data_IF_015195995682
#
_entry.id   IF_015195995682
#
_cell.length_a   1.000
_cell.length_b   1.000
_cell.length_c   1.000
_cell.angle_alpha   90.00
_cell.angle_beta   90.00
_cell.angle_gamma   90.00
#
_symmetry.space_group_name_H-M   'P 1'
#
loop_
_entity.id
_entity.type
_entity.pdbx_description
1 polymer ?
#
# COMPACT_ATOMS: atom_id res chain seq x y z
N UNK A 1 -22.08 2.13 33.68
CA UNK A 1 -23.43 0.53 33.35
C UNK A 1 -23.37 0.49 31.97
N UNK A 2 -23.79 -0.38 31.63
CA UNK A 2 -23.78 -1.10 30.49
C UNK A 2 -25.46 -1.05 29.96
N UNK A 3 -25.77 -0.72 28.70
CA UNK A 3 -27.02 -0.25 28.33
C UNK A 3 -27.69 -1.46 28.34
N UNK A 4 -29.49 -1.56 28.76
CA UNK A 4 -30.04 -2.50 28.71
C UNK A 4 -29.95 -3.42 27.31
N UNK A 5 -29.89 -3.44 26.52
CA UNK A 5 -30.07 -4.55 25.31
C UNK A 5 -28.90 -5.25 25.49
N UNK A 6 -27.33 -4.45 25.54
CA UNK A 6 -26.27 -5.23 25.66
C UNK A 6 -26.29 -6.38 26.82
N UNK A 7 -26.57 -5.96 28.31
CA UNK A 7 -27.29 -6.81 28.91
C UNK A 7 -27.83 -8.27 28.87
N UNK A 8 -28.84 -8.10 27.25
CA UNK A 8 -29.38 -9.60 27.47
C UNK A 8 -28.69 -9.63 26.20
N UNK A 9 -27.42 -9.80 25.58
CA UNK A 9 -26.85 -10.20 24.87
C UNK A 9 -26.67 -11.90 25.18
N UNK A 10 -26.74 -12.81 24.17
CA UNK A 10 -26.30 -13.93 24.23
C UNK A 10 -24.72 -14.10 24.54
N UNK A 11 -24.59 -14.94 25.18
CA UNK A 11 -22.99 -15.33 25.71
C UNK A 11 -22.30 -16.24 24.60
N UNK A 12 -20.93 -15.95 24.77
CA UNK A 12 -20.04 -17.25 24.02
C UNK A 12 -19.82 -18.33 24.73
N UNK A 13 -19.38 -19.39 23.57
CA UNK A 13 -19.43 -20.84 23.97
C UNK A 13 -18.06 -21.10 24.22
N UNK A 14 -17.69 -19.99 25.10
CA UNK A 14 -15.30 -19.47 25.59
C UNK A 14 -16.13 -19.30 26.83
N UNK A 15 -15.02 -19.48 27.51
CA UNK A 15 -14.56 -18.68 28.66
C UNK A 15 -13.73 -17.27 28.32
N UNK A 16 -14.50 -16.21 28.53
CA UNK A 16 -13.19 -14.91 28.64
C UNK A 16 -12.71 -14.16 29.78
N UNK A 17 -11.98 -13.27 29.76
CA UNK A 17 -11.38 -12.65 30.91
C UNK A 17 -11.87 -11.66 30.93
N UNK A 18 -11.41 -10.75 31.92
CA UNK A 18 -11.46 -9.05 31.60
C UNK A 18 -10.68 -8.91 30.64
N UNK A 19 -11.51 -7.81 29.77
CA UNK A 19 -10.42 -6.94 28.90
C UNK A 19 -9.17 -5.88 29.82
N UNK A 20 -8.30 -6.09 29.48
CA UNK A 20 -7.12 -5.38 29.64
C UNK A 20 -7.23 -3.69 29.28
N UNK A 21 -6.73 -2.88 29.93
CA UNK A 21 -7.38 -1.20 30.37
C UNK A 21 -7.14 -0.62 28.70
N UNK A 22 -6.13 -0.83 27.73
CA UNK A 22 -6.43 -0.59 26.56
C UNK A 22 -7.54 -0.50 25.87
N UNK A 23 -7.89 -2.33 25.99
CA UNK A 23 -9.15 -2.61 25.24
C UNK A 23 -10.86 -2.05 25.90
N UNK A 24 -10.11 -1.84 27.45
CA UNK A 24 -11.85 -1.08 28.25
C UNK A 24 -11.58 0.83 27.60
N UNK A 25 -10.48 1.13 27.83
CA UNK A 25 -10.57 2.51 27.10
C UNK A 25 -11.18 2.35 25.20
N UNK A 26 -10.39 1.35 24.66
CA UNK A 26 -10.83 1.36 22.97
C UNK A 26 -12.12 1.19 23.04
N UNK A 27 -13.16 0.22 24.10
CA UNK A 27 -14.35 0.28 24.32
C UNK A 27 -14.85 1.20 24.73
N UNK A 28 -15.09 2.15 25.43
CA UNK A 28 -15.29 2.98 25.57
C UNK A 28 -15.67 4.10 24.81
N UNK A 29 -14.71 4.23 23.71
CA UNK A 29 -15.00 5.29 22.82
C UNK A 29 -15.57 4.46 20.87
N UNK A 30 -15.94 3.49 21.25
CA UNK A 30 -16.83 2.71 20.13
C UNK A 30 -17.74 3.46 19.28
N UNK A 31 -17.87 4.00 18.26
CA UNK A 31 -18.66 4.36 17.29
C UNK A 31 -20.13 4.28 17.96
N UNK A 32 -21.41 5.15 17.81
CA UNK A 32 -22.54 4.56 19.10
C UNK A 32 -23.38 3.97 17.61
N UNK A 33 -22.63 4.27 16.55
CA UNK A 33 -23.55 3.11 15.39
C UNK A 33 -23.05 1.68 15.81
N UNK A 34 -21.97 1.45 15.98
CA UNK A 34 -21.52 -0.21 16.52
C UNK A 34 -22.35 -0.84 17.54
N UNK A 35 -22.15 0.43 18.71
CA UNK A 35 -23.32 -0.04 19.82
C UNK A 35 -24.69 -0.28 19.48
N UNK A 36 -25.58 0.70 18.35
CA UNK A 36 -26.69 0.57 18.19
C UNK A 36 -26.70 -1.17 17.03
N UNK A 37 -25.63 -1.71 16.18
CA UNK A 37 -25.48 -2.61 15.54
C UNK A 37 -25.77 -3.88 16.78
N UNK A 38 -24.95 -3.58 17.62
CA UNK A 38 -24.56 -4.95 18.72
C UNK A 38 -26.07 -5.15 19.71
N UNK A 39 -26.66 -3.88 19.77
CA UNK A 39 -28.17 -3.87 20.74
C UNK A 39 -29.16 -4.10 19.85
N UNK A 40 -29.32 -4.06 18.59
CA UNK A 40 -30.53 -4.49 17.54
C UNK A 40 -30.51 -6.08 17.31
N UNK A 41 -28.79 -6.99 17.08
CA UNK A 41 -28.50 -7.98 17.41
C UNK A 41 -28.76 -8.54 18.69
N UNK A 42 -28.40 -8.06 19.72
CA UNK A 42 -29.09 -8.44 21.67
C UNK A 42 -30.31 -8.83 21.00
N UNK A 43 -31.22 -7.53 20.76
CA UNK A 43 -32.77 -7.57 21.18
C UNK A 43 -33.07 -8.37 20.43
N UNK A 44 -32.59 -9.11 19.13
CA UNK A 44 -33.15 -10.14 18.71
C UNK A 44 -32.51 -11.32 18.79
N UNK A 45 -31.81 -11.26 20.17
CA UNK A 45 -31.31 -12.72 20.76
C UNK A 45 -30.21 -13.34 20.26
N UNK A 46 -29.42 -12.83 19.45
CA UNK A 46 -28.57 -12.68 18.68
C UNK A 46 -26.94 -12.64 19.86
N UNK A 47 -25.98 -13.18 19.57
CA UNK A 47 -24.40 -13.26 19.90
C UNK A 47 -24.04 -12.19 19.00
N UNK A 48 -23.30 -11.21 19.65
CA UNK A 48 -22.62 -10.32 18.71
C UNK A 48 -21.05 -10.01 19.40
N UNK A 49 -19.95 -10.38 18.68
CA UNK A 49 -18.60 -9.63 19.36
C UNK A 49 -17.88 -8.65 18.15
N UNK A 50 -16.82 -7.74 18.52
CA UNK A 50 -15.39 -7.79 17.90
C UNK A 50 -14.46 -8.61 17.89
N UNK A 51 -14.03 -8.53 16.28
CA UNK A 51 -12.94 -9.54 16.05
C UNK A 51 -12.13 -9.42 15.19
N UNK A 52 -10.82 -10.24 15.38
CA UNK A 52 -9.77 -10.23 14.42
C UNK A 52 -9.12 -8.99 14.55
N UNK A 53 -8.65 -7.46 13.82
CA UNK A 53 -7.50 -6.88 13.45
C UNK A 53 -8.17 -5.55 14.55
N UNK A 54 -9.17 -5.16 14.89
CA UNK A 54 -9.63 -4.56 15.37
C UNK A 54 -9.33 -4.76 17.14
N UNK A 55 -9.45 -5.94 17.30
CA UNK A 55 -8.81 -6.36 19.00
C UNK A 55 -7.21 -6.21 18.99
N UNK A 56 -6.72 -7.04 18.18
CA UNK A 56 -5.68 -6.72 18.12
C UNK A 56 -4.93 -5.65 18.63
N UNK A 57 -5.08 -4.57 17.46
CA UNK A 57 -4.79 -2.98 17.55
C UNK A 57 -5.57 -2.57 18.55
N UNK A 58 -6.57 -2.57 19.20
CA UNK A 58 -7.16 -1.79 20.51
C UNK A 58 -6.02 -2.82 21.79
N UNK A 59 -5.98 -3.94 21.75
CA UNK A 59 -4.62 -4.41 22.62
C UNK A 59 -3.39 -3.72 22.80
N UNK A 60 -2.78 -2.92 21.64
CA UNK A 60 -1.49 -2.31 21.60
C UNK A 60 -1.60 -1.10 21.95
N UNK A 61 -3.19 -0.63 21.94
CA UNK A 61 -3.46 0.93 22.05
C UNK A 61 -3.29 1.80 20.63
N UNK A 62 -2.92 0.64 19.43
CA UNK A 62 -2.78 1.68 18.77
C UNK A 62 -4.27 2.10 17.99
N UNK A 63 -4.13 2.85 16.90
CA UNK A 63 -5.29 3.61 16.34
C UNK A 63 -5.89 2.56 15.16
N UNK A 64 -7.56 2.21 15.87
CA UNK A 64 -8.19 1.19 14.88
C UNK A 64 -8.48 1.42 13.77
N UNK A 65 -8.40 0.79 12.94
CA UNK A 65 -8.99 1.30 11.63
C UNK A 65 -10.64 0.53 11.60
N UNK A 66 -10.79 -0.21 10.74
CA UNK A 66 -11.66 -1.22 10.63
C UNK A 66 -12.24 -2.32 11.48
N UNK A 67 -13.47 -1.75 12.16
CA UNK A 67 -14.03 -2.58 12.78
C UNK A 67 -14.74 -4.23 12.61
N UNK A 68 -14.73 -4.92 12.97
CA UNK A 68 -15.08 -5.95 12.06
C UNK A 68 -16.08 -6.84 13.30
N UNK A 69 -17.40 -7.21 12.90
CA UNK A 69 -18.21 -7.61 13.82
C UNK A 69 -18.97 -9.42 13.30
N UNK A 70 -18.42 -10.58 14.50
CA UNK A 70 -19.12 -11.83 13.97
C UNK A 70 -20.13 -11.55 15.27
N UNK A 71 -21.46 -12.27 14.28
CA UNK A 71 -22.58 -12.63 15.06
C UNK A 71 -23.37 -14.00 14.76
N UNK A 72 -23.98 -14.75 15.48
CA UNK A 72 -24.97 -15.61 15.13
C UNK A 72 -26.13 -15.37 14.44
N UNK A 73 -26.50 -13.92 13.76
CA UNK A 73 -27.47 -13.76 13.35
C UNK A 73 -26.98 -14.47 11.55
N UNK A 74 -27.82 -15.07 10.88
CA UNK A 74 -27.92 -15.38 9.67
C UNK A 74 -28.12 -13.92 8.57
N UNK A 75 -27.55 -13.97 7.44
CA UNK A 75 -27.36 -12.64 6.74
C UNK A 75 -28.62 -12.43 6.21
N UNK A 76 -29.53 -13.33 5.84
CA UNK A 76 -30.72 -13.21 5.32
C UNK A 76 -31.63 -11.87 6.44
N UNK A 77 -31.91 -13.07 7.98
CA UNK A 77 -31.84 -11.93 8.94
C UNK A 77 -31.37 -10.93 9.70
N UNK A 78 -29.87 -10.47 9.11
CA UNK A 78 -29.40 -9.49 9.48
C UNK A 78 -29.77 -8.00 8.16
N UNK A 79 -30.09 -8.23 6.91
CA UNK A 79 -30.87 -7.93 5.92
C UNK A 79 -32.22 -7.24 6.23
N UNK A 80 -33.04 -7.85 7.05
CA UNK A 80 -34.70 -7.98 7.24
C UNK A 80 -34.13 -6.45 8.37
N UNK A 81 -33.75 -7.21 9.52
CA UNK A 81 -33.16 -6.39 10.83
C UNK A 81 -32.35 -4.98 10.62
N UNK A 82 -31.73 -4.82 9.42
CA UNK A 82 -31.01 -3.81 9.08
C UNK A 82 -31.63 -2.91 8.00
N UNK A 83 -32.44 -3.14 6.90
CA UNK A 83 -33.35 -3.25 6.22
C UNK A 83 -32.37 -2.09 4.96
N UNK A 84 -32.88 -0.59 4.70
CA UNK A 84 -32.24 0.16 3.93
C UNK A 84 -30.74 0.67 4.71
N UNK A 85 -30.53 0.16 5.35
CA UNK A 85 -28.76 0.33 5.91
C UNK A 85 -28.24 -0.96 5.76
N UNK A 86 -28.17 -1.80 4.96
CA UNK A 86 -27.59 -3.18 4.59
C UNK A 86 -27.62 -3.24 3.33
N UNK A 87 -26.01 -3.69 3.38
CA UNK A 87 -25.51 -3.94 2.02
C UNK A 87 -25.12 -5.28 2.07
N UNK A 88 -25.32 -6.36 0.96
CA UNK A 88 -25.13 -7.59 0.70
C UNK A 88 -23.83 -7.69 -0.16
N UNK A 89 -22.84 -7.58 0.57
CA UNK A 89 -21.23 -7.42 0.15
C UNK A 89 -20.95 -8.41 -0.45
N UNK A 90 -21.29 -9.30 0.57
CA UNK A 90 -20.65 -10.83 1.03
C UNK A 90 -21.79 -12.28 1.49
N UNK A 91 -22.98 -11.98 1.19
CA UNK A 91 -24.00 -12.27 1.69
C UNK A 91 -23.24 -14.48 1.77
N UNK A 92 -23.27 -14.43 0.76
CA UNK A 92 -22.95 -16.20 0.11
C UNK A 92 -21.87 -16.71 1.26
N UNK A 93 -20.71 -15.80 1.67
CA UNK A 93 -19.65 -15.92 2.64
C UNK A 93 -20.32 -15.50 4.15
N UNK A 94 -21.48 -14.85 4.19
CA UNK A 94 -21.72 -14.62 5.71
C UNK A 94 -21.86 -13.27 5.99
N UNK A 95 -21.16 -12.14 5.50
CA UNK A 95 -20.86 -11.25 5.24
C UNK A 95 -22.01 -10.01 4.56
N UNK A 96 -22.25 -9.23 5.40
CA UNK A 96 -23.26 -8.12 5.37
C UNK A 96 -22.68 -6.73 5.71
N UNK A 97 -22.43 -6.04 5.05
CA UNK A 97 -22.19 -4.28 5.73
C UNK A 97 -23.63 -3.27 5.87
N UNK A 98 -23.12 -2.99 6.90
CA UNK A 98 -24.10 -2.20 7.66
C UNK A 98 -23.43 -0.42 7.93
N UNK A 99 -24.71 0.52 7.04
CA UNK A 99 -23.88 1.74 6.71
C UNK A 99 -24.14 2.34 7.82
N UNK A 100 -23.22 3.14 8.55
CA UNK A 100 -22.95 4.39 9.75
C UNK A 100 -22.84 5.81 9.15
N UNK A 101 -22.96 6.64 9.96
CA UNK A 101 -22.62 8.43 9.61
C UNK A 101 -21.41 8.16 8.84
N UNK A 102 -21.05 8.58 7.41
CA UNK A 102 -20.08 8.06 6.65
C UNK A 102 -19.00 6.97 6.90
N UNK A 103 -19.31 6.25 8.01
CA UNK A 103 -18.42 4.97 7.62
C UNK A 103 -19.36 3.70 7.45
N UNK A 104 -18.42 2.47 7.52
CA UNK A 104 -19.59 1.27 7.18
C UNK A 104 -18.72 0.30 8.04
N UNK A 105 -19.66 -0.58 8.42
CA UNK A 105 -19.29 -1.93 9.55
C UNK A 105 -19.45 -2.93 8.79
N UNK A 106 -18.77 -4.14 8.90
CA UNK A 106 -18.87 -5.52 8.29
C UNK A 106 -18.90 -6.60 9.53
N UNK A 107 -20.38 -6.60 9.39
CA UNK A 107 -21.20 -7.62 10.41
C UNK A 107 -20.72 -9.74 9.45
N UNK A 108 -20.36 -10.30 9.61
CA UNK A 108 -19.74 -11.31 9.35
C UNK A 108 -21.09 -13.02 10.34
N UNK A 109 -21.95 -13.38 9.69
CA UNK A 109 -22.16 -14.64 10.73
C UNK A 109 -21.30 -15.82 10.67
N UNK A 110 -21.53 -16.18 12.05
CA UNK A 110 -20.67 -17.46 12.65
C UNK A 110 -20.58 -18.62 11.94
N UNK A 111 -19.57 -19.07 10.76
CA UNK A 111 -19.60 -20.39 10.54
C UNK A 111 -18.69 -21.66 10.53
N UNK A 112 -19.21 -22.89 10.34
CA UNK A 112 -18.40 -23.95 10.43
C UNK A 112 -18.43 -24.16 8.95
N UNK A 113 -16.83 -24.48 8.87
CA UNK A 113 -16.62 -24.95 7.31
C UNK A 113 -16.16 -26.08 6.98
N UNK A 114 -16.51 -26.95 5.93
CA UNK A 114 -16.40 -28.71 6.52
C UNK A 114 -15.04 -28.86 5.00
N UNK A 115 -15.26 -28.14 3.85
CA UNK A 115 -14.10 -28.38 2.79
C UNK A 115 -13.72 -27.03 2.08
N UNK A 116 -12.27 -27.45 1.49
CA UNK A 116 -11.84 -26.39 0.74
C UNK A 116 -11.23 -26.78 -0.66
N UNK A 117 -11.95 -26.83 -1.69
CA UNK A 117 -11.30 -27.22 -2.99
C UNK A 117 -10.41 -26.44 -3.98
N UNK A 118 -10.86 -25.05 -4.04
CA UNK A 118 -9.99 -24.10 -4.72
C UNK A 118 -8.64 -23.38 -3.74
N UNK A 119 -8.63 -23.54 -2.26
CA UNK A 119 -7.91 -23.10 -1.55
C UNK A 119 -8.12 -21.76 -0.73
N UNK A 120 -9.30 -21.45 -1.39
CA UNK A 120 -10.20 -20.25 -0.65
C UNK A 120 -11.47 -19.76 -0.11
N UNK A 121 -12.19 -21.22 -0.84
CA UNK A 121 -14.05 -21.16 -1.12
C UNK A 121 -14.44 -22.34 -0.23
N UNK A 122 -14.82 -22.57 0.75
CA UNK A 122 -15.63 -23.33 1.63
C UNK A 122 -16.52 -24.00 0.40
N UNK A 123 -16.64 -25.45 -0.17
CA UNK A 123 -17.83 -26.15 -0.52
C UNK A 123 -19.14 -25.80 -0.38
N UNK A 124 -19.31 -25.88 1.19
CA UNK A 124 -20.65 -25.43 1.85
C UNK A 124 -19.99 -24.89 3.06
N UNK A 125 -20.83 -23.91 3.09
CA UNK A 125 -20.93 -22.78 4.29
C UNK A 125 -22.22 -23.12 5.04
N UNK A 126 -22.10 -23.84 5.84
CA UNK A 126 -23.02 -23.59 7.24
C UNK A 126 -22.92 -23.02 8.39
N UNK A 127 -23.64 -22.24 9.05
CA UNK A 127 -24.34 -20.97 9.62
C UNK A 127 -24.18 -21.23 11.03
N UNK A 128 -22.78 -21.07 11.71
CA UNK A 128 -22.64 -21.61 13.06
C UNK A 128 -23.04 -20.89 13.90
N UNK A 129 -22.98 -21.54 15.21
CA UNK A 129 -23.38 -20.56 16.87
C UNK A 129 -22.27 -20.57 17.79
N UNK A 130 -21.06 -21.00 17.43
CA UNK A 130 -19.85 -21.09 18.34
C UNK A 130 -18.62 -20.33 17.72
N UNK A 131 -18.75 -19.20 18.56
CA UNK A 131 -17.37 -18.57 18.29
C UNK A 131 -16.09 -19.12 18.38
N UNK A 132 -16.32 -20.31 18.99
CA UNK A 132 -14.33 -21.06 19.37
C UNK A 132 -14.53 -21.30 18.15
N UNK A 133 -15.32 -22.23 17.28
CA UNK A 133 -15.02 -22.68 15.56
C UNK A 133 -14.92 -21.88 14.83
N UNK A 134 -15.62 -20.60 14.93
CA UNK A 134 -15.21 -19.22 13.73
C UNK A 134 -13.89 -18.79 14.22
N UNK A 135 -13.22 -18.81 15.66
CA UNK A 135 -11.68 -18.10 15.77
C UNK A 135 -11.33 -19.09 15.05
N UNK A 136 -11.34 -20.60 15.39
CA UNK A 136 -10.54 -21.80 14.76
C UNK A 136 -9.74 -22.07 13.69
N UNK A 137 -10.68 -21.14 12.79
CA UNK A 137 -10.83 -21.21 11.32
C UNK A 137 -9.94 -19.90 10.45
N UNK A 138 -9.16 -19.10 11.46
CA UNK A 138 -8.82 -18.22 11.23
C UNK A 138 -7.07 -18.11 10.76
N UNK A 139 -6.68 -17.46 10.38
CA UNK A 139 -5.23 -17.10 9.99
C UNK A 139 -4.13 -17.44 11.04
N UNK A 140 -3.98 -16.28 12.24
CA UNK A 140 -3.08 -16.16 13.11
C UNK A 140 -3.46 -16.24 14.49
N UNK A 141 -3.01 -16.74 15.02
CA UNK A 141 -3.56 -16.70 16.49
C UNK A 141 -3.72 -15.55 17.27
N UNK A 142 -3.10 -13.93 16.60
CA UNK A 142 -3.26 -12.66 16.95
C UNK A 142 -4.15 -12.10 16.27
N UNK A 143 -5.34 -12.44 15.35
CA UNK A 143 -6.32 -12.23 15.02
C UNK A 143 -7.43 -13.27 14.73
N UNK A 144 -7.00 -13.98 15.83
CA UNK A 144 -7.78 -15.26 16.50
C UNK A 144 -8.44 -14.56 17.62
N UNK A 145 -8.44 -13.59 18.30
CA UNK A 145 -9.34 -13.05 19.96
C UNK A 145 -10.60 -12.47 19.49
N UNK A 146 -11.45 -12.04 19.95
CA UNK A 146 -13.07 -11.50 20.31
C UNK A 146 -13.07 -10.90 21.78
N UNK A 147 -13.64 -10.22 21.56
CA UNK A 147 -14.14 -9.47 22.70
C UNK A 147 -15.64 -9.22 22.69
N UNK A 148 -16.55 -9.02 23.82
CA UNK A 148 -17.42 -9.47 24.23
C UNK A 148 -17.98 -7.90 24.80
N UNK A 149 -18.43 -6.96 23.91
CA UNK A 149 -18.77 -5.29 24.23
C UNK A 149 -19.80 -5.24 26.56
N UNK A 150 -20.73 -6.41 26.27
CA UNK A 150 -21.28 -6.42 26.78
C UNK A 150 -21.18 -6.73 28.62
N UNK A 151 -20.07 -7.55 28.11
CA UNK A 151 -19.28 -7.85 29.11
C UNK A 151 -17.91 -7.34 29.96
N UNK A 152 -17.74 -6.61 28.91
CA UNK A 152 -16.26 -6.00 28.65
C UNK A 152 -14.99 -7.63 29.09
N UNK A 153 -15.16 -8.83 28.38
CA UNK A 153 -14.79 -9.77 28.25
C UNK A 153 -13.84 -10.41 27.08
N UNK A 154 -12.53 -10.43 27.36
CA UNK A 154 -10.86 -11.25 25.96
C UNK A 154 -11.84 -12.53 26.18
N UNK A 155 -12.18 -13.08 24.65
CA UNK A 155 -12.24 -14.42 24.45
C UNK A 155 -10.84 -14.20 23.32
N UNK A 156 -9.61 -15.30 23.67
CA UNK A 156 -8.67 -15.77 23.39
C UNK A 156 -7.99 -17.24 23.54
N UNK A 157 -9.12 -18.20 22.97
CA UNK A 157 -8.64 -19.59 22.77
C UNK A 157 -7.60 -20.21 22.53
N UNK A 158 -6.58 -19.44 21.63
CA UNK A 158 -5.45 -19.76 20.89
C UNK A 158 -4.40 -19.37 21.11
N UNK A 159 -4.52 -18.06 22.74
CA UNK A 159 -3.27 -17.44 23.17
C UNK A 159 -2.86 -16.77 22.25
N UNK A 160 -2.95 -15.28 21.61
CA UNK A 160 -3.22 -14.47 20.88
C UNK A 160 -2.11 -13.69 21.56
N UNK A 161 -2.75 -13.03 22.84
CA UNK A 161 -1.99 -12.43 23.30
C UNK A 161 -0.73 -12.71 24.06
N UNK A 162 -0.60 -14.09 24.33
CA UNK A 162 1.06 -14.50 24.55
C UNK A 162 2.06 -14.60 23.71
N UNK A 163 1.57 -14.73 22.33
CA UNK A 163 1.89 -14.54 21.07
C UNK A 163 2.04 -12.85 20.83
N UNK A 164 1.54 -12.41 21.24
CA UNK A 164 1.93 -11.24 21.14
C UNK A 164 3.09 -10.08 21.90
N UNK A 165 2.76 -10.88 23.08
CA UNK A 165 4.01 -10.02 24.60
C UNK A 165 5.07 -10.57 23.93
N UNK A 166 5.49 -11.69 22.92
CA UNK A 166 6.18 -12.73 22.48
C UNK A 166 7.00 -11.88 21.41
N UNK A 167 6.09 -11.34 20.55
CA UNK A 167 6.08 -10.70 18.93
C UNK A 167 6.50 -12.09 18.19
N UNK A 168 5.40 -13.14 18.04
CA UNK A 168 5.39 -14.11 17.29
C UNK A 168 3.98 -14.41 16.62
N UNK A 169 4.29 -14.74 15.05
CA UNK A 169 3.49 -14.91 14.31
C UNK A 169 3.06 -16.24 14.21
N UNK A 170 2.01 -17.01 14.81
CA UNK A 170 1.83 -17.98 14.40
C UNK A 170 0.72 -18.83 14.16
N UNK A 171 0.17 -19.84 12.98
CA UNK A 171 -1.36 -19.77 12.67
C UNK A 171 -1.72 -20.68 13.64
N UNK A 172 -3.34 -20.46 13.46
CA UNK A 172 -4.01 -21.07 14.36
C UNK A 172 -4.44 -22.54 14.02
N UNK A 173 -3.83 -22.93 15.14
CA UNK A 173 -3.61 -25.13 15.03
C UNK A 173 -2.84 -25.38 14.33
N UNK A 174 -3.14 -26.11 13.11
CA UNK A 174 -2.06 -27.31 12.33
C UNK A 174 -1.52 -26.06 11.08
N UNK A 175 -0.51 -25.36 10.73
CA UNK A 175 -0.23 -24.30 9.85
C UNK A 175 -0.27 -25.04 8.55
N UNK A 176 0.24 -26.11 8.09
CA UNK A 176 0.35 -26.67 7.26
C UNK A 176 -1.45 -26.73 6.53
N UNK A 177 -2.49 -27.13 6.98
CA UNK A 177 -3.51 -26.94 6.72
C UNK A 177 -3.96 -25.55 6.67
N UNK A 178 -3.69 -24.56 7.33
CA UNK A 178 -3.88 -23.23 7.23
C UNK A 178 -3.17 -22.63 5.62
N UNK A 179 -1.80 -22.96 5.99
CA UNK A 179 -1.64 -22.95 3.94
C UNK A 179 -2.18 -23.64 3.23
N UNK A 180 -2.67 -24.62 3.40
CA UNK A 180 -3.30 -25.41 2.23
C UNK A 180 -4.60 -24.69 1.82
N UNK A 181 -5.61 -24.89 3.20
CA UNK A 181 -6.57 -23.77 2.78
C UNK A 181 -6.93 -22.75 2.24
N UNK A 182 -6.08 -21.92 2.58
CA UNK A 182 -6.27 -20.37 1.59
C UNK A 182 -4.13 -20.46 1.74
N UNK A 183 -4.12 -20.27 0.34
CA UNK A 183 -2.44 -19.96 0.72
C UNK A 183 -1.65 -18.56 0.47
N UNK A 184 -3.24 -17.62 0.38
CA UNK A 184 -2.45 -15.89 0.39
C UNK A 184 -2.31 -15.77 1.73
N UNK A 185 -2.55 -16.75 2.98
CA UNK A 185 -2.00 -16.55 4.56
C UNK A 185 -0.61 -16.69 4.34
N UNK A 186 0.03 -17.42 3.43
CA UNK A 186 1.45 -16.78 3.28
C UNK A 186 2.31 -15.33 3.39
N UNK A 187 1.38 -15.54 2.02
CA UNK A 187 1.62 -13.33 2.04
C UNK A 187 1.76 -12.66 3.34
N UNK A 188 0.36 -12.81 3.92
CA UNK A 188 -0.31 -12.33 5.17
C UNK A 188 0.93 -12.58 6.10
N UNK A 189 1.28 -14.00 6.69
CA UNK A 189 2.27 -13.88 7.27
C UNK A 189 3.34 -12.86 7.45
N UNK A 190 4.07 -12.61 6.25
CA UNK A 190 5.18 -11.76 6.15
C UNK A 190 4.18 -10.56 6.23
N UNK A 191 3.16 -9.96 6.03
CA UNK A 191 2.69 -8.81 6.22
C UNK A 191 2.68 -8.43 8.23
N UNK A 192 2.17 -9.55 8.13
CA UNK A 192 2.14 -9.33 9.65
C UNK A 192 3.31 -9.50 10.48
N UNK A 193 4.90 -9.54 10.15
CA UNK A 193 5.90 -9.69 10.84
C UNK A 193 6.00 -8.27 11.18
N UNK A 194 5.62 -7.21 10.95
CA UNK A 194 6.26 -6.12 11.19
C UNK A 194 4.63 -5.27 11.20
N UNK A 195 5.09 -4.37 12.21
CA UNK A 195 3.81 -3.29 13.22
C UNK A 195 4.05 -1.95 13.02
N UNK A 196 4.78 -1.47 12.40
CA UNK A 196 5.05 0.01 12.01
C UNK A 196 6.50 0.55 13.12
N UNK A 197 7.04 -0.29 13.46
CA UNK A 197 8.20 -0.49 14.15
C UNK A 197 9.93 -0.17 14.00
N UNK A 198 9.49 -0.62 12.47
CA UNK A 198 11.08 -0.91 11.73
C UNK A 198 11.70 -2.59 12.29
N UNK A 199 11.16 -3.19 13.12
CA UNK A 199 11.56 -4.40 13.73
C UNK A 199 10.68 -5.22 12.91
N UNK A 200 11.11 -6.50 12.98
CA UNK A 200 10.40 -8.09 12.74
C UNK A 200 9.82 -8.03 13.57
N UNK A 201 8.91 -8.96 13.94
CA UNK A 201 8.88 -10.10 14.50
C UNK A 201 9.33 -11.35 14.46
N UNK A 202 8.77 -12.52 15.42
CA UNK A 202 9.31 -14.04 14.56
C UNK A 202 8.32 -14.81 14.06
N UNK A 203 8.48 -15.64 13.02
CA UNK A 203 7.76 -16.29 12.51
C UNK A 203 7.50 -17.39 13.31
N UNK A 204 6.82 -17.98 13.66
CA UNK A 204 6.67 -19.33 14.89
C UNK A 204 7.57 -20.39 13.51
N UNK A 205 7.82 -21.49 14.14
CA UNK A 205 8.31 -22.51 13.39
C UNK A 205 7.95 -23.32 12.71
N UNK A 206 7.01 -24.27 12.94
CA UNK A 206 5.96 -24.46 12.50
C UNK A 206 4.94 -24.12 11.14
N UNK A 207 5.17 -22.67 11.41
CA UNK A 207 4.53 -21.85 10.09
C UNK A 207 5.35 -21.19 9.03
N UNK A 208 6.83 -21.51 9.37
CA UNK A 208 7.54 -21.27 8.85
C UNK A 208 7.94 -22.29 7.74
N UNK A 209 7.97 -23.62 8.81
CA UNK A 209 8.02 -24.37 8.10
C UNK A 209 6.86 -25.30 6.93
N UNK A 210 5.30 -24.78 7.10
CA UNK A 210 4.74 -24.85 6.39
C UNK A 210 4.91 -23.81 5.05
N UNK A 211 4.95 -22.55 5.78
CA UNK A 211 5.55 -21.88 4.34
C UNK A 211 6.50 -22.51 2.79
N UNK A 212 7.35 -22.71 3.86
CA UNK A 212 8.35 -23.87 2.37
C UNK A 212 7.91 -24.77 1.65
N UNK A 213 7.13 -25.82 2.57
CA UNK A 213 6.46 -26.75 2.12
C UNK A 213 5.52 -25.70 0.93
N UNK A 214 4.67 -24.94 1.23
CA UNK A 214 3.32 -24.84 0.54
C UNK A 214 3.63 -23.47 -0.31
N UNK A 215 4.45 -23.13 -0.38
CA UNK A 215 5.04 -21.58 -1.24
C UNK A 215 4.37 -21.79 -2.36
N UNK A 216 4.77 -22.84 -3.37
CA UNK A 216 4.19 -23.36 -4.51
C UNK A 216 3.09 -23.02 -5.40
N UNK A 217 1.89 -23.20 -4.30
CA UNK A 217 0.79 -23.13 -3.76
C UNK A 217 0.22 -21.45 -4.15
N UNK A 218 1.18 -20.75 -3.87
CA UNK A 218 0.91 -19.27 -4.49
C UNK A 218 0.69 -18.68 -5.91
N UNK A 219 0.84 -19.67 -6.47
CA UNK A 219 0.63 -19.84 -8.19
C UNK A 219 -0.93 -20.24 -8.46
N UNK A 220 -1.14 -20.99 -7.77
CA UNK A 220 -3.08 -20.50 -7.32
C UNK A 220 -3.25 -20.01 -7.23
N UNK A 221 -3.12 -18.78 -6.00
CA UNK A 221 -3.84 -17.90 -5.25
C UNK A 221 -4.05 -16.45 -6.72
N UNK A 222 -5.29 -15.81 -7.29
CA UNK A 222 -5.26 -14.94 -7.93
C UNK A 222 -4.18 -14.42 -7.50
N UNK A 223 -3.82 -13.54 -8.69
CA UNK A 223 -2.86 -12.08 -9.08
C UNK A 223 -3.01 -11.13 -7.94
N UNK A 224 -4.05 -10.87 -8.31
CA UNK A 224 -4.79 -9.40 -7.68
C UNK A 224 -4.66 -9.47 -6.27
N UNK A 225 -5.30 -10.74 -5.34
CA UNK A 225 -4.95 -10.92 -3.88
C UNK A 225 -3.75 -10.48 -3.71
N UNK A 226 -2.95 -11.72 -4.80
CA UNK A 226 -1.50 -11.21 -4.06
C UNK A 226 -0.65 -10.22 -4.26
N UNK A 227 -0.97 -8.89 -5.31
CA UNK A 227 -0.61 -8.07 -5.06
C UNK A 227 -1.25 -6.92 -4.04
N UNK A 228 -2.22 -6.86 -3.70
CA UNK A 228 -2.84 -6.54 -2.37
C UNK A 228 -2.16 -6.87 -1.28
N UNK A 229 -1.54 -8.19 -1.00
CA UNK A 229 -0.88 -7.97 0.03
C UNK A 229 0.44 -7.28 -0.24
N UNK A 230 1.22 -7.56 -0.94
CA UNK A 230 2.51 -7.56 -1.74
C UNK A 230 2.42 -5.52 -1.34
N UNK A 231 1.26 -5.17 -1.63
CA UNK A 231 1.36 -3.49 -1.34
C UNK A 231 1.33 -3.05 -0.14
N UNK A 232 0.66 -3.96 0.53
CA UNK A 232 0.27 -3.50 2.21
C UNK A 232 1.64 -3.97 2.72
N UNK A 233 2.12 -4.68 1.99
CA UNK A 233 3.96 -4.96 2.39
C UNK A 233 4.81 -3.72 2.43
N UNK A 234 4.32 -3.08 0.81
CA UNK A 234 5.49 -2.28 0.35
C UNK A 234 5.61 -1.28 1.01
N UNK A 235 4.42 -0.81 1.68
CA UNK A 235 4.28 0.22 2.25
C UNK A 235 4.53 0.42 4.16
N UNK A 236 5.14 -0.94 4.59
CA UNK A 236 5.59 -1.08 5.76
C UNK A 236 6.60 -0.59 5.84
N UNK A 237 7.44 0.32 7.47
CA UNK A 237 8.33 0.63 7.55
C UNK A 237 9.47 -0.41 7.85
N UNK A 238 9.06 -1.65 7.51
CA UNK A 238 10.01 -2.61 7.65
C UNK A 238 10.18 -3.70 6.30
N UNK A 239 9.83 -2.79 5.02
CA UNK A 239 9.24 -3.40 4.08
C UNK A 239 10.54 -4.35 3.49
N UNK A 240 11.56 -3.58 3.51
CA UNK A 240 12.85 -4.09 2.99
C UNK A 240 13.28 -5.15 3.58
N UNK A 241 12.74 -5.13 5.08
CA UNK A 241 13.18 -6.74 5.69
C UNK A 241 12.60 -7.49 5.69
N UNK A 242 11.21 -7.49 5.30
CA UNK A 242 10.58 -8.46 4.88
C UNK A 242 10.69 -8.49 3.48
N UNK A 243 11.11 -7.86 2.59
CA UNK A 243 10.85 -8.26 1.53
C UNK A 243 12.26 -9.72 1.63
N UNK A 244 13.41 -8.92 2.14
CA UNK A 244 14.56 -9.39 2.17
C UNK A 244 14.38 -11.32 2.63
N UNK A 245 13.84 -11.30 4.05
CA UNK A 245 13.19 -12.46 4.32
C UNK A 245 12.42 -13.45 3.14
N UNK A 246 11.48 -12.92 2.78
CA UNK A 246 10.87 -13.37 1.79
C UNK A 246 11.36 -13.78 0.75
N UNK A 247 12.93 -13.29 0.20
CA UNK A 247 13.56 -13.70 -0.75
C UNK A 247 14.08 -14.82 -0.14
N UNK A 248 14.42 -15.11 0.77
CA UNK A 248 15.76 -16.11 1.67
C UNK A 248 14.67 -17.21 1.57
N UNK A 249 14.02 -17.18 1.95
CA UNK A 249 12.31 -18.24 1.87
C UNK A 249 11.95 -18.66 0.69
N UNK A 250 12.16 -18.27 -0.57
CA UNK A 250 12.09 -18.29 -1.57
C UNK A 250 11.33 -18.35 -1.91
N UNK A 251 9.77 -17.23 -1.34
CA UNK A 251 8.59 -16.71 -1.61
C UNK A 251 8.56 -15.85 -2.92
N UNK A 252 9.63 -14.88 -2.76
CA UNK A 252 9.14 -12.97 -3.47
C UNK A 252 9.36 -13.90 -5.13
N UNK A 253 9.96 -14.95 -5.39
CA UNK A 253 9.97 -15.48 -6.85
C UNK A 253 8.14 -15.93 -7.17
N UNK A 254 7.72 -15.97 -6.50
CA UNK A 254 6.26 -15.61 -6.98
C UNK A 254 5.64 -14.74 -6.56
N UNK A 255 6.28 -13.37 -6.66
CA UNK A 255 5.67 -12.40 -7.10
C UNK A 255 6.12 -11.46 -7.93
N UNK A 256 7.77 -11.71 -7.84
CA UNK A 256 8.63 -11.36 -8.92
C UNK A 256 9.05 -12.07 -9.92
N UNK A 257 8.36 -13.05 -10.35
CA UNK A 257 9.33 -14.31 -11.62
C UNK A 257 10.04 -13.96 -12.52
N UNK A 258 10.45 -12.85 -13.05
CA UNK A 258 11.62 -12.26 -13.51
C UNK A 258 12.29 -11.69 -13.65
N UNK A 259 12.24 -11.32 -12.07
CA UNK A 259 13.57 -10.92 -10.95
C UNK A 259 14.24 -11.34 -10.35
N UNK A 260 15.76 -11.69 -10.11
CA UNK A 260 16.44 -12.37 -9.23
C UNK A 260 17.18 -11.69 -8.49
N UNK A 261 17.06 -11.29 -7.32
CA UNK A 261 16.94 -10.16 -6.35
C UNK A 261 18.81 -10.84 -5.85
N UNK A 262 19.74 -10.70 -6.42
CA UNK A 262 21.06 -10.79 -6.32
C UNK A 262 22.03 -10.22 -4.87
N UNK A 263 21.54 -8.96 -4.63
CA UNK A 263 22.19 -7.87 -3.35
C UNK A 263 21.34 -7.66 -2.88
N UNK A 264 21.54 -8.19 -1.83
CA UNK A 264 20.65 -7.01 -0.46
C UNK A 264 20.63 -5.83 0.00
N UNK A 265 21.38 -5.25 -1.19
CA UNK A 265 21.09 -3.61 -0.61
C UNK A 265 20.21 -3.05 -0.73
N UNK A 266 19.51 -3.51 -2.17
CA UNK A 266 18.00 -2.91 -2.10
C UNK A 266 17.39 -3.05 -1.40
N UNK A 267 17.27 -4.11 -0.49
CA UNK A 267 16.82 -4.26 0.67
C UNK A 267 16.74 -3.09 1.69
N UNK A 268 17.87 -3.23 1.92
CA UNK A 268 18.19 -1.84 2.84
C UNK A 268 17.94 -0.66 2.52
N UNK A 269 17.90 -0.08 0.95
CA UNK A 269 17.07 0.54 0.70
C UNK A 269 15.80 1.30 1.05
N UNK A 270 15.01 0.38 0.79
CA UNK A 270 13.65 0.01 1.06
C UNK A 270 13.36 0.58 2.74
N UNK A 271 14.50 0.46 3.21
CA UNK A 271 13.73 0.75 4.61
C UNK A 271 14.31 1.98 5.51
N UNK A 272 15.03 2.91 4.97
CA UNK A 272 15.86 4.16 5.11
C UNK A 272 14.68 5.08 4.77
N UNK A 273 14.38 6.17 6.39
CA UNK A 273 13.66 6.71 6.66
C UNK A 273 12.91 7.86 5.93
N UNK A 274 14.27 8.14 4.62
CA UNK A 274 13.52 8.88 3.65
C UNK A 274 12.74 8.33 2.41
N UNK A 275 12.49 6.65 2.52
CA UNK A 275 11.81 6.07 1.92
C UNK A 275 10.28 6.01 2.20
N UNK A 276 10.18 6.41 3.73
CA UNK A 276 8.96 6.21 4.22
C UNK A 276 7.75 6.89 3.65
N UNK A 277 7.46 8.48 2.70
CA UNK A 277 7.25 9.22 2.50
C UNK A 277 6.70 8.89 1.14
N UNK A 278 6.93 7.57 0.06
CA UNK A 278 7.15 7.22 -0.81
C UNK A 278 6.27 6.61 -1.19
N UNK A 279 5.46 6.84 -2.22
CA UNK A 279 4.40 6.10 -2.95
C UNK A 279 4.69 5.03 -3.33
N UNK A 280 3.44 3.74 -3.68
CA UNK A 280 4.10 2.73 -4.46
C UNK A 280 4.63 2.46 -5.43
N UNK A 281 4.38 3.14 -6.53
CA UNK A 281 5.22 3.45 -7.77
C UNK A 281 6.29 3.87 -7.44
N UNK A 282 6.88 4.96 -6.70
CA UNK A 282 7.92 5.07 -6.13
C UNK A 282 8.91 4.22 -5.41
N UNK A 283 8.22 3.32 -4.48
CA UNK A 283 8.75 2.10 -4.05
C UNK A 283 8.54 0.84 -4.85
N UNK A 284 7.84 0.48 -5.95
CA UNK A 284 8.13 -0.37 -6.83
C UNK A 284 9.26 0.33 -7.78
N UNK A 285 9.53 1.44 -8.02
CA UNK A 285 10.74 1.91 -9.20
C UNK A 285 12.24 1.69 -8.27
N UNK A 286 12.25 2.00 -6.69
CA UNK A 286 13.41 1.86 -5.88
C UNK A 286 13.58 0.07 -6.34
N UNK A 287 12.67 -0.34 -5.39
CA UNK A 287 13.00 -1.92 -5.30
C UNK A 287 13.30 -2.19 -6.75
N UNK A 288 12.84 -2.46 -7.63
CA UNK A 288 13.50 -2.88 -9.29
C UNK A 288 14.34 -2.07 -10.06
N UNK A 289 15.21 -0.88 -9.05
CA UNK A 289 15.91 -0.19 -10.20
C UNK A 289 17.37 -0.66 -10.90
N UNK A 290 17.57 -1.96 -10.34
CA UNK A 290 18.80 -2.35 -10.89
C UNK A 290 18.08 -3.56 -12.03
N UNK A 291 17.04 -3.65 -12.64
CA UNK A 291 16.53 -4.19 -13.73
C UNK A 291 15.98 -3.13 -14.58
N UNK A 292 16.28 -4.34 -16.01
CA UNK A 292 16.02 -3.06 -17.67
C UNK A 292 14.73 -2.92 -17.19
N UNK A 293 14.14 -1.64 -17.74
CA UNK A 293 12.72 -1.13 -18.05
C UNK A 293 11.82 -2.01 -18.32
N UNK A 294 12.01 -2.40 -19.69
CA UNK A 294 11.49 -3.98 -20.14
C UNK A 294 10.72 -4.69 -19.13
N UNK A 295 11.79 -5.63 -17.84
CA UNK A 295 11.50 -5.83 -17.07
C UNK A 295 10.71 -5.61 -16.24
N UNK A 296 10.68 -4.44 -15.44
CA UNK A 296 9.68 -3.60 -14.82
C UNK A 296 8.46 -3.50 -15.21
N UNK A 297 8.16 -2.99 -16.58
CA UNK A 297 6.76 -3.16 -17.39
C UNK A 297 6.17 -4.79 -17.12
N UNK A 298 7.20 -5.67 -17.55
CA UNK A 298 6.70 -7.37 -17.38
C UNK A 298 6.57 -7.38 -15.59
N UNK A 299 6.87 -6.81 -15.14
CA UNK A 299 6.46 -7.35 -13.34
C UNK A 299 5.14 -6.40 -13.28
N UNK A 300 4.86 -5.51 -13.34
CA UNK A 300 3.67 -4.45 -13.31
C UNK A 300 2.61 -5.11 -14.09
N UNK A 301 2.87 -5.65 -15.43
CA UNK A 301 2.39 -6.68 -16.05
C UNK A 301 1.23 -7.56 -15.55
N UNK A 302 3.00 -8.53 -15.01
CA UNK A 302 2.54 -9.95 -14.15
C UNK A 302 1.68 -10.01 -13.10
N UNK A 303 1.88 -8.31 -12.30
CA UNK A 303 1.18 -8.23 -10.70
C UNK A 303 -0.69 -7.86 -11.60
N UNK A 304 -1.06 -7.04 -12.34
CA UNK A 304 -2.12 -7.24 -12.75
C UNK A 304 -2.35 -5.57 -12.17
N UNK A 305 -1.52 -4.81 -12.05
CA UNK A 305 -1.39 -3.05 -11.43
C UNK A 305 -2.47 -2.35 -11.85
N UNK A 306 -2.59 -1.14 -11.49
CA UNK A 306 -3.67 -0.61 -12.00
C UNK A 306 -3.03 0.05 -13.51
N UNK A 307 -3.67 0.88 -14.30
CA UNK A 307 -3.17 1.36 -15.58
C UNK A 307 -2.25 2.67 -14.98
N UNK A 308 -2.84 3.48 -13.71
CA UNK A 308 -1.93 4.18 -13.46
C UNK A 308 -0.49 3.96 -12.79
N UNK A 309 -0.98 3.13 -11.85
CA UNK A 309 0.64 2.21 -11.16
C UNK A 309 1.47 1.28 -11.90
N UNK A 310 0.88 1.00 -13.20
CA UNK A 310 1.66 1.10 -13.87
C UNK A 310 2.79 2.12 -14.38
N UNK A 311 2.11 2.99 -15.63
CA UNK A 311 2.50 3.99 -15.96
C UNK A 311 3.37 4.53 -15.03
N UNK A 312 3.01 5.59 -13.79
CA UNK A 312 4.03 5.85 -12.52
C UNK A 312 4.87 5.32 -12.53
N UNK A 313 4.93 4.29 -12.16
CA UNK A 313 6.56 3.07 -12.14
C UNK A 313 6.90 2.96 -13.00
N UNK A 314 6.78 2.94 -14.27
CA UNK A 314 7.74 2.40 -15.25
C UNK A 314 8.65 4.01 -15.84
N UNK A 315 7.20 4.56 -15.69
CA UNK A 315 7.65 6.89 -15.70
C UNK A 315 8.94 6.95 -14.78
N UNK A 316 8.99 6.74 -13.66
CA UNK A 316 9.82 7.36 -12.71
C UNK A 316 11.35 6.34 -11.95
N UNK A 317 10.94 5.21 -12.60
CA UNK A 317 11.74 4.17 -12.68
C UNK A 317 12.90 4.56 -14.17
N UNK A 318 12.65 4.91 -15.19
CA UNK A 318 13.63 5.50 -16.47
C UNK A 318 14.09 6.73 -15.36
N UNK A 319 13.30 7.53 -15.13
CA UNK A 319 13.84 9.09 -15.03
C UNK A 319 14.84 9.02 -13.45
N UNK A 320 14.58 7.94 -13.11
CA UNK A 320 15.97 7.51 -12.02
C UNK A 320 17.21 7.20 -12.63
N UNK A 321 17.43 6.98 -13.86
CA UNK A 321 18.45 6.56 -14.38
C UNK A 321 18.84 7.81 -15.08
N UNK A 322 18.25 9.02 -14.86
CA UNK A 322 18.61 10.65 -15.21
C UNK A 322 18.91 11.26 -14.21
N UNK A 323 20.28 12.41 -14.33
CA UNK A 323 20.12 13.04 -13.13
C UNK A 323 20.47 14.66 -13.85
N UNK A 324 19.63 15.42 -13.14
CA UNK A 324 19.46 16.61 -13.87
C UNK A 324 21.32 17.61 -13.90
N UNK A 325 21.73 18.51 -14.83
CA UNK A 325 22.34 19.13 -14.43
C UNK A 325 22.85 19.98 -12.92
N UNK A 326 24.12 20.00 -12.31
CA UNK A 326 24.21 21.24 -11.38
C UNK A 326 24.14 22.54 -11.74
N UNK A 327 22.83 22.93 -11.99
CA UNK A 327 22.86 24.51 -12.83
C UNK A 327 21.40 24.83 -11.87
N UNK A 328 21.02 26.29 -12.01
CA UNK A 328 19.45 26.58 -11.46
C UNK A 328 18.85 26.22 -12.54
N UNK A 329 18.86 26.66 -13.66
CA UNK A 329 18.09 26.48 -14.94
C UNK A 329 17.53 25.24 -15.05
N UNK A 330 18.65 24.47 -15.19
CA UNK A 330 18.79 22.78 -15.30
C UNK A 330 17.63 21.84 -14.28
N UNK A 331 17.74 22.55 -13.10
CA UNK A 331 17.10 22.09 -12.04
C UNK A 331 15.55 22.56 -12.01
N UNK A 332 15.11 23.48 -12.58
CA UNK A 332 13.51 24.59 -12.68
C UNK A 332 13.34 23.50 -13.43
N UNK A 333 14.05 23.63 -14.93
CA UNK A 333 13.42 22.85 -15.82
C UNK A 333 13.27 20.73 -15.27
N UNK A 334 13.83 20.67 -14.48
CA UNK A 334 13.82 19.26 -14.16
C UNK A 334 12.53 19.23 -13.06
N UNK A 335 12.33 20.18 -12.33
CA UNK A 335 11.74 20.49 -10.86
C UNK A 335 9.97 20.59 -11.82
N UNK A 336 10.00 21.24 -13.41
CA UNK A 336 9.00 21.21 -13.93
C UNK A 336 8.16 19.82 -14.38
N UNK A 337 9.08 19.18 -14.91
CA UNK A 337 8.93 18.61 -15.70
C UNK A 337 8.50 16.80 -14.90
N UNK A 338 9.13 16.81 -13.62
CA UNK A 338 8.94 15.80 -12.77
C UNK A 338 7.95 16.67 -11.56
N UNK A 339 7.50 17.50 -11.48
CA UNK A 339 6.61 17.79 -10.44
C UNK A 339 7.26 17.53 -9.19
N UNK A 340 6.01 16.53 -8.20
CA UNK A 340 5.35 16.26 -7.09
C UNK A 340 6.69 14.71 -7.32
N UNK A 341 7.48 14.29 -8.22
CA UNK A 341 8.71 13.52 -8.24
C UNK A 341 9.89 13.70 -8.07
N UNK A 342 9.88 14.98 -8.59
CA UNK A 342 11.32 15.67 -8.47
C UNK A 342 12.37 15.54 -6.90
N UNK A 343 11.92 15.67 -6.20
CA UNK A 343 12.39 15.68 -4.64
C UNK A 343 12.54 14.58 -4.30
N UNK A 344 11.62 13.08 -4.16
CA UNK A 344 11.55 11.84 -4.48
C UNK A 344 12.89 11.49 -4.91
N UNK A 345 12.70 11.53 -6.00
CA UNK A 345 14.06 11.53 -7.53
C UNK A 345 15.45 11.69 -6.72
N UNK A 346 15.54 13.07 -6.19
CA UNK A 346 16.94 13.25 -5.99
C UNK A 346 17.46 12.88 -4.71
N UNK A 347 16.37 12.36 -4.11
CA UNK A 347 16.65 11.87 -2.48
C UNK A 347 17.13 10.35 -2.87
N UNK A 348 15.79 9.83 -3.47
CA UNK A 348 16.53 8.22 -4.23
C UNK A 348 17.83 7.92 -4.62
N UNK A 349 18.02 8.90 -5.41
CA UNK A 349 19.44 8.64 -5.95
C UNK A 349 20.41 9.50 -4.87
N UNK A 350 20.50 10.01 -4.06
CA UNK A 350 21.12 10.09 -2.86
C UNK A 350 21.12 9.12 -2.12
N UNK A 351 20.10 7.96 -1.72
CA UNK A 351 20.24 6.53 -1.14
C UNK A 351 20.77 5.70 -2.00
N UNK A 352 20.84 5.46 -2.98
CA UNK A 352 21.18 4.70 -3.82
C UNK A 352 23.05 4.64 -4.56
N UNK A 353 23.10 5.96 -3.87
CA UNK A 353 24.39 6.09 -4.09
C UNK A 353 25.45 5.51 -2.70
N UNK A 354 24.67 6.33 -1.69
CA UNK A 354 25.62 5.86 -0.51
C UNK A 354 25.37 4.56 -0.27
N UNK A 355 24.65 3.49 -0.35
CA UNK A 355 24.05 2.42 -0.19
C UNK A 355 25.33 1.61 -1.16
N UNK A 356 25.37 2.03 -2.50
CA UNK A 356 26.02 1.68 -3.38
C UNK A 356 25.42 0.75 -4.16
N UNK A 357 24.19 0.90 -4.55
CA UNK A 357 23.37 0.30 -5.38
C UNK A 357 23.42 0.58 -7.34
N UNK A 358 23.72 -0.07 -8.09
CA UNK A 358 23.68 0.04 -9.21
C UNK A 358 22.43 0.19 -9.92
N UNK A 359 22.33 1.28 -10.51
CA UNK A 359 21.11 1.39 -11.54
C UNK A 359 21.21 0.94 -12.66
N UNK A 360 20.35 -0.58 -13.31
CA UNK A 360 20.85 -0.71 -14.33
C UNK A 360 21.15 -0.15 -15.88
N UNK A 361 22.50 -0.54 -16.37
CA UNK A 361 23.19 0.15 -17.63
C UNK A 361 23.39 1.61 -17.29
N UNK A 362 23.65 2.00 -15.55
CA UNK A 362 24.09 3.46 -15.51
C UNK A 362 25.81 3.11 -15.03
N UNK A 363 26.71 4.29 -15.05
CA UNK A 363 27.84 4.09 -13.80
C UNK A 363 27.20 3.97 -12.60
N UNK A 364 28.11 3.56 -11.91
CA UNK A 364 27.99 3.99 -10.76
C UNK A 364 28.23 5.54 -10.33
N UNK A 365 27.30 6.44 -9.18
CA UNK A 365 27.79 7.88 -9.08
C UNK A 365 28.12 8.14 -7.65
N UNK A 366 29.60 8.93 -8.09
CA UNK A 366 30.27 9.33 -7.10
C UNK A 366 28.69 10.31 -6.18
N UNK A 367 28.75 10.01 -4.68
CA UNK A 367 27.98 10.93 -3.50
C UNK A 367 28.32 12.05 -3.53
N UNK A 368 29.35 12.70 -3.83
CA UNK A 368 29.89 13.89 -3.56
C UNK A 368 29.24 14.76 -5.27
N UNK A 369 28.84 14.43 -6.22
CA UNK A 369 28.46 14.57 -7.50
C UNK A 369 26.93 15.16 -7.14
N UNK A 370 25.94 14.20 -6.03
CA UNK A 370 24.96 13.93 -6.01
C UNK A 370 24.34 15.14 -5.03
N UNK A 371 25.63 15.32 -3.88
CA UNK A 371 25.75 16.12 -3.13
C UNK A 371 25.61 17.77 -3.70
N UNK A 372 26.33 17.89 -4.66
CA UNK A 372 26.54 19.42 -5.51
C UNK A 372 25.14 19.39 -6.25
N UNK A 373 24.37 18.43 -6.92
CA UNK A 373 22.96 18.87 -7.21
C UNK A 373 21.82 18.47 -6.32
N UNK A 374 21.83 18.34 -5.23
CA UNK A 374 20.96 18.34 -4.01
C UNK A 374 21.56 19.59 -3.20
N UNK A 375 22.61 20.33 -2.93
CA UNK A 375 22.85 21.60 -2.53
C UNK A 375 22.25 22.67 -3.23
N UNK A 376 22.82 22.55 -4.71
CA UNK A 376 21.98 23.55 -5.32
C UNK A 376 20.46 23.65 -5.49
N UNK A 377 19.80 22.39 -5.25
CA UNK A 377 18.51 22.14 -5.22
C UNK A 377 17.95 22.49 -3.98
N UNK A 378 18.58 22.60 -3.30
CA UNK A 378 17.93 23.01 -1.34
C UNK A 378 18.21 24.87 -1.05
N UNK A 379 18.63 25.32 -2.36
CA UNK A 379 18.71 26.84 -2.65
C UNK A 379 18.23 27.40 -3.60
N UNK A 380 17.50 26.40 -4.81
CA UNK A 380 16.52 26.68 -5.46
C UNK A 380 15.38 27.61 -4.84
N UNK A 381 15.15 28.32 -5.18
CA UNK A 381 13.75 29.57 -5.09
C UNK A 381 12.62 29.07 -5.47
N UNK A 382 11.75 29.02 -5.12
CA UNK A 382 10.28 28.83 -5.88
C UNK A 382 10.20 29.59 -7.04
N UNK A 383 9.75 29.01 -7.75
CA UNK A 383 9.19 29.36 -9.49
C UNK A 383 8.41 30.57 -9.45
N UNK A 384 8.94 31.51 -10.19
CA UNK A 384 7.95 32.59 -10.81
C UNK A 384 7.28 32.71 -11.99
N UNK A 385 7.85 31.68 -12.88
CA UNK A 385 7.64 31.94 -13.83
C UNK A 385 5.85 30.77 -14.09
N UNK A 386 5.19 30.49 -14.45
CA UNK A 386 4.25 30.03 -14.46
C UNK A 386 4.53 29.16 -15.57
N UNK A 387 3.90 27.43 -14.72
CA UNK A 387 3.91 26.26 -14.99
C UNK A 387 3.11 26.01 -16.87
N UNK A 388 2.38 27.23 -17.30
CA UNK A 388 1.91 27.55 -18.65
C UNK A 388 2.71 28.51 -19.33
N UNK A 389 3.18 27.83 -20.53
CA UNK A 389 4.24 29.31 -21.19
C UNK A 389 2.91 30.34 -21.88
N UNK A 390 3.32 31.62 -21.34
CA UNK A 390 2.90 33.30 -21.63
C UNK A 390 2.43 33.64 -22.49
N UNK A 391 2.78 32.58 -23.79
CA UNK A 391 2.35 32.92 -25.05
C UNK A 391 1.59 32.03 -25.82
N UNK A 392 0.52 32.02 -26.48
CA UNK A 392 0.24 31.16 -27.39
C UNK A 392 0.53 30.99 -28.69
N UNK A 393 -0.14 30.24 -29.64
CA UNK A 393 0.72 29.99 -30.73
C UNK A 393 0.01 30.98 -31.69
N UNK A 394 -1.13 32.43 -31.82
CA UNK A 394 -1.53 33.14 -32.59
C UNK A 394 -0.18 34.20 -32.18
N UNK A 395 0.22 34.73 -30.84
CA UNK A 395 1.41 35.11 -30.94
C UNK A 395 2.58 34.92 -30.95
N UNK A 396 3.09 33.35 -31.49
CA UNK A 396 4.20 33.42 -31.58
C UNK A 396 4.13 33.41 -33.40
N UNK A 397 2.97 33.14 -34.09
CA UNK A 397 2.99 33.30 -35.46
C UNK A 397 3.23 34.79 -35.80
N UNK A 398 2.38 35.42 -35.12
CA UNK A 398 2.67 36.76 -35.33
C UNK A 398 4.43 37.79 -35.37
N UNK A 399 5.26 36.75 -34.10
CA UNK A 399 6.48 37.41 -33.74
C UNK A 399 7.10 36.91 -34.54
N UNK A 400 7.16 35.59 -34.63
CA UNK A 400 8.26 34.85 -35.08
C UNK A 400 8.30 34.50 -37.03
N UNK A 401 7.05 34.97 -37.70
CA UNK A 401 6.90 34.52 -38.95
C UNK A 401 6.56 33.12 -39.52
N UNK A 402 6.86 32.36 -38.27
CA UNK A 402 6.49 31.20 -38.34
C UNK A 402 5.03 30.51 -39.02
N UNK A 403 4.54 30.29 -39.58
CA UNK A 403 3.68 29.61 -39.90
C UNK A 403 2.83 28.04 -39.61
N UNK A 404 1.71 27.98 -39.27
CA UNK A 404 1.33 27.58 -38.37
C UNK A 404 1.47 25.50 -38.37
N UNK A 405 1.91 24.55 -37.63
CA UNK A 405 2.67 23.77 -37.87
C UNK A 405 3.30 23.09 -36.81
N UNK A 406 4.09 21.57 -37.05
CA UNK A 406 4.60 20.88 -36.17
C UNK A 406 6.02 21.93 -35.42
N UNK A 407 6.48 22.82 -36.71
CA UNK A 407 7.87 23.68 -36.39
C UNK A 407 7.30 24.78 -35.46
N UNK A 408 5.92 25.27 -35.50
CA UNK A 408 5.93 26.64 -34.29
C UNK A 408 5.85 25.45 -33.37
N UNK A 409 4.96 24.40 -32.75
CA UNK A 409 4.56 23.62 -31.67
C UNK A 409 6.17 23.43 -31.09
N UNK A 410 7.15 23.04 -31.95
CA UNK A 410 8.58 22.83 -31.47
C UNK A 410 9.01 24.92 -30.95
N UNK A 411 9.07 25.34 -31.63
CA UNK A 411 9.24 26.52 -31.30
C UNK A 411 8.77 27.20 -29.93
N UNK A 412 7.73 26.64 -30.13
CA UNK A 412 6.93 27.46 -29.01
C UNK A 412 7.20 26.90 -27.53
N UNK A 413 7.62 25.36 -27.75
CA UNK A 413 7.94 24.25 -26.39
C UNK A 413 9.45 24.97 -26.16
N UNK A 414 10.26 25.12 -27.19
CA UNK A 414 11.81 25.85 -26.88
C UNK A 414 11.47 27.22 -25.66
N UNK A 415 10.53 28.00 -26.46
CA UNK A 415 10.61 29.12 -25.82
C UNK A 415 10.28 29.21 -24.71
N UNK A 416 9.17 27.99 -24.06
CA UNK A 416 8.51 27.40 -22.74
C UNK A 416 9.74 26.89 -21.90
N UNK A 417 10.39 26.14 -22.86
CA UNK A 417 11.95 25.55 -21.49
C UNK A 417 12.90 26.98 -21.49
N UNK A 418 12.44 27.95 -21.83
CA UNK A 418 13.65 28.91 -21.51
C UNK A 418 13.01 29.69 -20.36
N UNK A 419 11.58 30.35 -20.69
CA UNK A 419 10.71 30.16 -19.81
C UNK A 419 11.08 29.65 -18.20
N UNK A 420 10.71 28.77 -18.01
CA UNK A 420 11.44 27.86 -16.74
C UNK A 420 12.51 27.72 -16.49
N UNK A 421 13.62 27.63 -17.52
CA UNK A 421 15.10 27.62 -17.52
C UNK A 421 15.55 29.03 -16.24
N UNK A 422 14.95 30.33 -17.30
CA UNK A 422 15.43 31.54 -16.75
C UNK A 422 14.21 31.96 -15.82
N UNK A 423 13.79 31.41 -15.60
CA UNK A 423 12.79 31.77 -14.23
C UNK A 423 11.75 32.92 -14.71
N UNK A 424 11.08 32.87 -15.99
CA UNK A 424 10.68 34.51 -16.79
C UNK A 424 9.05 34.44 -16.37
N UNK A 425 8.58 35.40 -15.40
CA UNK A 425 7.14 36.16 -15.05
C UNK A 425 7.09 37.09 -16.12
N UNK A 426 7.58 37.48 -17.32
CA UNK A 426 7.32 38.71 -17.95
C UNK A 426 7.19 38.50 -19.86
N UNK A 427 6.13 38.82 -20.60
CA UNK A 427 5.78 38.44 -21.21
C UNK A 427 7.33 39.46 -22.25
N UNK A 428 7.48 40.35 -22.21
CA UNK A 428 8.37 41.20 -22.11
C UNK A 428 9.54 40.72 -22.56
N UNK A 429 9.89 39.99 -21.76
CA UNK A 429 11.40 39.25 -21.59
C UNK A 429 11.32 38.55 -22.38
N UNK A 430 10.43 37.53 -22.39
CA UNK A 430 10.19 36.33 -23.00
C UNK A 430 10.18 36.57 -24.75
N UNK A 431 9.69 37.54 -24.91
CA UNK A 431 9.91 38.18 -26.59
C UNK A 431 11.11 38.39 -26.70
N UNK A 432 11.81 39.18 -25.75
CA UNK A 432 13.32 39.02 -26.01
C UNK A 432 14.29 37.78 -26.30
N UNK A 433 14.20 36.92 -25.55
CA UNK A 433 14.12 35.70 -25.50
C UNK A 433 14.34 35.04 -27.06
N UNK A 434 13.09 35.14 -27.40
CA UNK A 434 12.72 34.78 -28.93
C UNK A 434 13.44 35.01 -30.08
N UNK A 435 13.45 36.45 -29.51
CA UNK A 435 14.84 37.77 -30.92
C UNK A 435 15.84 36.96 -31.00
N UNK A 436 16.25 36.32 -30.04
CA UNK A 436 17.92 35.73 -29.51
C UNK A 436 18.04 34.16 -30.18
N UNK A 437 17.10 33.52 -30.23
CA UNK A 437 16.89 32.45 -30.91
C UNK A 437 17.26 31.86 -32.73
N UNK A 438 18.37 30.67 -33.10
CA UNK A 438 18.15 30.87 -34.22
C UNK A 438 17.53 30.15 -34.97
N UNK A 439 16.52 30.16 -34.96
CA UNK A 439 15.01 29.07 -35.47
C UNK A 439 15.05 29.46 -36.77
N UNK A 440 15.22 30.78 -37.50
CA UNK A 440 14.96 30.74 -38.80
C UNK A 440 16.36 29.77 -39.50
N UNK A 441 17.20 28.90 -38.94
CA UNK A 441 18.10 28.11 -39.46
C UNK A 441 17.89 26.41 -38.20
N UNK A 442 18.25 25.67 -39.46
CA UNK A 442 18.59 24.37 -38.82
C UNK A 442 16.88 23.55 -38.80
N UNK A 443 17.27 22.19 -38.18
CA UNK A 443 15.95 21.42 -38.24
C UNK A 443 15.22 21.19 -36.97
N UNK A 444 14.28 21.46 -36.57
CA UNK A 444 13.54 21.72 -35.75
C UNK A 444 13.51 20.39 -34.58
N UNK A 445 13.55 18.86 -35.25
CA UNK A 445 13.61 17.87 -34.35
C UNK A 445 14.72 17.69 -33.57
N UNK A 446 16.08 18.80 -33.94
CA UNK A 446 16.79 18.91 -32.83
C UNK A 446 17.09 20.22 -31.63
N UNK A 447 15.99 21.00 -31.65
CA UNK A 447 15.86 22.08 -30.82
C UNK A 447 15.27 20.92 -29.46
N UNK A 448 16.00 22.35 -28.51
CA UNK A 448 15.85 21.72 -26.89
C UNK A 448 14.18 21.67 -26.63
N UNK A 449 13.52 20.55 -25.92
CA UNK A 449 12.56 19.88 -25.60
C UNK A 449 12.38 20.17 -23.59
N UNK A 450 11.18 20.59 -23.80
CA UNK A 450 10.56 20.92 -22.35
C UNK A 450 10.67 19.39 -21.82
N UNK A 451 11.40 18.96 -21.62
CA UNK A 451 11.09 17.71 -20.82
C UNK A 451 12.82 16.97 -20.31
N UNK A 452 12.16 16.28 -19.63
CA UNK A 452 13.57 15.22 -18.68
C UNK A 452 13.22 13.92 -18.87
N UNK A 453 13.94 13.36 -18.67
CA UNK A 453 15.51 12.92 -19.88
C UNK A 453 15.58 14.07 -20.84
#
# INVERSE_FOLDING_TARGET
ELPKPLRSAKEADLVGEPCPPNLLRWLATLPARVIEILDRLAEQGHGAWLVGGCVRDAWFGDEVGDIDICSTCPPEEMLNLFGNDAIPTGVEFGTVTIKGDGEHFEVTTLRTESQYRDGRHPEQVEWGTSLQEDLSRRDFTINSMAVDVARGLLYDPFEGKADMEANIIRAVGNAQLRCEEDSLRILRAYRFLERGTGQLWRMDPALKEAIQLHSKRLDMVAIERRWNEVKKILMKSGAGKILHTMMEDGVLKYIFPHCQFISPKIFDAMDRDAVKELTVPQRLSLLLVEYKPKVVFEAMKFLKTSKTTMKDTCRFHEQLRHLPQPMAGELRVFRHCLGQDAAPHLMLRKVLSTIGVTIHGMPQMNVEDIDKITAMWDTLQPSRAPSQCLVDGHWMMSRSGVGQGIRLGRLKEWLHRIQIEKDIDDRLMLERELSLLPFNHGDHEHWPKLQFP
#
